data_IF_212923934164
#
_entry.id   IF_212923934164
#
_cell.length_a   1.000
_cell.length_b   1.000
_cell.length_c   1.000
_cell.angle_alpha   90.00
_cell.angle_beta   90.00
_cell.angle_gamma   90.00
#
_symmetry.space_group_name_H-M   'P 1'
#
loop_
_entity.id
_entity.type
_entity.pdbx_description
1 polymer ?
#
# COMPACT_ATOMS: atom_id res chain seq x y z
N UNK A 1 -14.53 -17.14 -11.94
CA UNK A 1 -13.47 -15.87 -12.56
C UNK A 1 -13.70 -14.81 -12.83
N UNK A 2 -15.35 -14.61 -12.97
CA UNK A 2 -15.40 -12.95 -13.11
C UNK A 2 -15.22 -12.59 -11.78
N UNK A 3 -15.33 -12.80 -10.73
CA UNK A 3 -14.96 -11.71 -9.72
C UNK A 3 -13.78 -10.80 -9.30
N UNK A 4 -12.42 -11.66 -9.56
CA UNK A 4 -11.27 -10.70 -9.13
C UNK A 4 -11.00 -9.49 -9.59
N UNK A 5 -11.26 -9.82 -11.31
CA UNK A 5 -11.05 -8.44 -11.73
C UNK A 5 -11.97 -6.88 -11.75
N UNK A 6 -12.92 -7.32 -11.12
CA UNK A 6 -13.71 -6.25 -10.91
C UNK A 6 -13.65 -5.84 -9.81
N UNK A 7 -12.97 -6.39 -8.31
CA UNK A 7 -12.93 -6.11 -7.10
C UNK A 7 -11.27 -5.28 -7.36
N UNK A 8 -10.50 -5.97 -8.31
CA UNK A 8 -9.15 -4.63 -8.44
C UNK A 8 -8.92 -3.78 -9.11
N UNK A 9 -10.25 -3.68 -9.88
CA UNK A 9 -10.37 -2.44 -10.58
C UNK A 9 -10.84 -1.39 -9.88
N UNK A 10 -11.86 -2.30 -8.80
CA UNK A 10 -12.91 -0.91 -7.41
C UNK A 10 -11.33 -0.28 -7.04
N UNK A 11 -10.68 -1.46 -6.10
CA UNK A 11 -9.74 -0.59 -5.45
C UNK A 11 -8.42 0.48 -6.05
N UNK A 12 -8.58 -0.17 -7.38
CA UNK A 12 -7.73 1.15 -8.22
C UNK A 12 -8.51 2.45 -8.44
N UNK A 13 -9.45 2.16 -8.92
CA UNK A 13 -10.15 3.20 -8.46
C UNK A 13 -10.29 4.21 -7.38
N UNK A 14 -10.69 3.32 -6.22
CA UNK A 14 -10.61 3.81 -4.85
C UNK A 14 -9.55 4.71 -4.72
N UNK A 15 -8.57 3.49 -4.56
CA UNK A 15 -6.97 4.81 -4.51
C UNK A 15 -6.56 5.66 -5.38
N UNK A 16 -6.97 5.55 -6.78
CA UNK A 16 -6.62 7.10 -7.58
C UNK A 16 -7.82 8.22 -7.29
N UNK A 17 -9.03 7.54 -7.13
CA UNK A 17 -9.67 8.83 -6.51
C UNK A 17 -9.50 9.62 -5.09
N UNK A 18 -9.15 8.88 -4.47
CA UNK A 18 -8.11 9.06 -2.98
C UNK A 18 -7.42 10.02 -3.23
N UNK A 19 -6.27 10.11 -3.54
CA UNK A 19 -5.39 10.63 -4.50
C UNK A 19 -5.21 11.96 -4.40
N UNK A 20 -6.75 11.55 -6.00
CA UNK A 20 -6.74 13.17 -6.65
C UNK A 20 -7.82 14.07 -5.43
N UNK A 21 -8.25 13.28 -4.43
CA UNK A 21 -9.22 14.07 -3.49
C UNK A 21 -8.35 14.85 -2.56
N UNK A 22 -7.11 14.27 -2.19
CA UNK A 22 -6.67 14.41 -1.34
C UNK A 22 -5.14 15.27 -1.53
N UNK A 23 -5.02 15.51 -2.88
CA UNK A 23 -4.52 16.62 -3.39
C UNK A 23 -5.42 17.77 -3.39
N UNK A 24 -6.44 17.83 -4.43
CA UNK A 24 -7.13 18.88 -4.32
C UNK A 24 -7.46 19.46 -2.99
N UNK A 25 -8.11 18.82 -1.72
CA UNK A 25 -8.40 19.41 -0.75
C UNK A 25 -6.97 20.23 -0.38
N UNK A 26 -5.81 19.25 -0.26
CA UNK A 26 -4.47 19.94 0.64
C UNK A 26 -4.15 21.59 -0.57
N UNK A 27 -4.28 21.56 -1.56
CA UNK A 27 -3.89 22.41 -2.75
C UNK A 27 -5.51 23.60 -2.03
N UNK A 28 -6.36 23.54 -1.88
CA UNK A 28 -7.47 24.19 -1.71
C UNK A 28 -7.43 24.63 -0.30
N UNK A 29 -6.55 24.31 0.46
CA UNK A 29 -6.65 24.95 2.17
C UNK A 29 -5.06 25.35 2.01
N UNK A 30 -4.10 25.56 0.94
CA UNK A 30 -2.95 26.18 1.27
C UNK A 30 -1.73 25.33 2.11
N UNK A 31 -2.44 23.85 2.22
CA UNK A 31 -1.66 23.26 2.84
C UNK A 31 -0.46 22.27 2.29
N UNK A 32 -0.58 22.00 1.06
CA UNK A 32 0.80 21.83 0.31
C UNK A 32 1.62 22.32 0.36
N UNK A 33 3.02 22.12 -0.19
CA UNK A 33 4.03 22.26 -0.58
C UNK A 33 3.87 23.11 -1.64
N UNK A 34 4.66 24.71 -1.42
CA UNK A 34 4.15 25.62 -2.86
C UNK A 34 5.45 25.02 -3.50
N UNK A 35 5.28 25.78 -5.15
CA UNK A 35 6.49 25.47 -6.05
C UNK A 35 7.69 26.06 -5.55
N UNK A 36 8.85 25.87 -5.52
CA UNK A 36 9.25 24.17 -7.04
C UNK A 36 9.03 22.86 -5.91
N UNK A 37 8.55 22.54 -5.10
CA UNK A 37 8.33 21.82 -4.44
C UNK A 37 6.85 21.07 -4.61
N UNK A 38 7.19 20.14 -5.49
CA UNK A 38 6.17 19.09 -5.54
C UNK A 38 5.72 18.47 -4.57
N UNK A 39 4.03 18.34 -4.26
CA UNK A 39 3.58 17.59 -2.70
C UNK A 39 4.07 16.04 -2.97
N UNK A 40 4.44 15.45 -1.72
CA UNK A 40 4.62 13.69 -2.16
C UNK A 40 3.03 13.77 -1.52
N UNK A 41 2.79 12.05 -1.96
CA UNK A 41 1.42 11.81 -1.70
C UNK A 41 1.49 11.81 0.09
N UNK A 42 2.37 12.22 0.75
CA UNK A 42 2.31 11.66 2.67
C UNK A 42 2.22 13.00 2.97
N UNK A 43 2.54 14.16 1.93
CA UNK A 43 1.98 15.86 2.29
C UNK A 43 0.24 15.82 2.15
N UNK A 44 -0.06 15.19 1.37
CA UNK A 44 -1.65 15.25 1.10
C UNK A 44 -2.37 14.98 1.92
N UNK A 45 -1.76 14.13 3.01
CA UNK A 45 -2.45 13.09 3.91
C UNK A 45 -2.34 13.55 5.22
N UNK A 46 -1.19 14.84 5.65
CA UNK A 46 -1.18 14.96 7.35
C UNK A 46 -2.48 15.67 7.63
N UNK A 47 -3.16 16.58 7.07
CA UNK A 47 -4.49 17.21 7.45
C UNK A 47 -5.76 16.77 7.52
N UNK A 48 -6.66 17.10 7.79
CA UNK A 48 -7.81 16.44 7.90
C UNK A 48 -8.35 17.34 6.58
N UNK A 49 -9.29 16.70 5.80
CA UNK A 49 -9.79 15.44 5.86
C UNK A 49 -8.89 14.79 5.09
N UNK A 50 -7.90 14.89 4.55
CA UNK A 50 -7.00 14.00 3.98
C UNK A 50 -6.36 12.83 4.85
N UNK A 51 -6.11 13.24 6.11
CA UNK A 51 -5.67 12.33 7.10
C UNK A 51 -6.47 11.09 7.04
N UNK A 52 -7.96 11.41 7.68
CA UNK A 52 -8.97 10.26 7.99
C UNK A 52 -8.98 9.56 6.57
N UNK A 53 -9.41 10.10 5.40
CA UNK A 53 -9.18 9.33 3.96
C UNK A 53 -8.29 8.38 4.18
N UNK A 54 -6.85 8.81 3.79
CA UNK A 54 -6.09 8.21 3.78
C UNK A 54 -5.98 6.95 4.70
N UNK A 55 -5.80 7.00 5.72
CA UNK A 55 -5.56 6.37 7.02
C UNK A 55 -7.04 4.68 6.35
N UNK A 56 -7.89 5.36 6.15
CA UNK A 56 -9.33 4.28 5.62
C UNK A 56 -8.30 3.77 4.45
N UNK A 57 -8.63 4.62 3.36
CA UNK A 57 -8.33 3.83 2.05
C UNK A 57 -6.83 2.95 2.17
N UNK A 58 -6.09 3.54 2.78
CA UNK A 58 -4.46 2.43 2.92
C UNK A 58 -5.01 1.19 3.69
N UNK A 59 -5.86 1.08 4.68
CA UNK A 59 -5.90 0.40 5.49
C UNK A 59 -6.61 -0.72 4.36
N UNK A 60 -7.67 -0.57 3.83
CA UNK A 60 -8.44 -1.23 2.83
C UNK A 60 -7.84 -1.82 1.77
N UNK A 61 -6.50 -0.78 1.24
CA UNK A 61 -5.97 -1.42 0.07
C UNK A 61 -5.03 -2.56 0.71
N UNK A 62 -4.39 -2.51 1.97
CA UNK A 62 -3.41 -3.25 2.28
C UNK A 62 -3.72 -4.67 2.79
N UNK A 63 -5.39 -4.32 3.25
CA UNK A 63 -5.96 -5.89 3.02
C UNK A 63 -6.02 -6.81 2.08
N UNK A 64 -6.58 -5.74 0.99
CA UNK A 64 -6.63 -6.26 -0.09
C UNK A 64 -5.85 -7.13 -1.09
N UNK A 65 -4.39 -6.21 -0.39
CA UNK A 65 -3.06 -6.82 -0.91
C UNK A 65 -2.58 -8.05 -0.21
N UNK A 66 -3.13 -8.19 0.79
CA UNK A 66 -3.05 -9.39 1.96
C UNK A 66 -3.82 -10.78 1.41
N UNK A 67 -5.14 -10.35 1.11
CA UNK A 67 -5.81 -11.33 0.04
C UNK A 67 -5.61 -12.06 -1.22
N UNK A 68 -5.01 -11.02 -1.67
CA UNK A 68 -4.39 -11.24 -3.17
C UNK A 68 -3.38 -11.88 -3.07
N UNK A 69 -2.30 -12.53 -2.30
CA UNK A 69 -1.71 -13.41 -1.80
C UNK A 69 -2.26 -14.55 -1.86
N UNK A 70 -3.25 -14.85 -0.89
CA UNK A 70 -3.74 -16.29 -1.21
C UNK A 70 -4.16 -16.70 -2.58
N UNK A 71 -4.64 -15.71 -3.11
CA UNK A 71 -5.09 -15.75 -4.87
C UNK A 71 -3.83 -16.20 -5.94
N UNK A 72 -2.92 -15.14 -5.38
CA UNK A 72 -1.72 -15.22 -6.49
C UNK A 72 -0.88 -16.57 -6.03
N UNK A 73 -0.62 -16.72 -4.78
CA UNK A 73 0.19 -18.07 -4.47
C UNK A 73 -0.28 -19.66 -4.39
N UNK A 74 -1.85 -19.38 -4.85
CA UNK A 74 -3.00 -20.47 -4.14
C UNK A 74 -2.75 -21.30 -5.53
N UNK A 75 -2.33 -21.45 -6.77
CA UNK A 75 -2.32 -22.09 -7.83
C UNK A 75 -0.83 -23.22 -7.64
N UNK A 76 -0.44 -23.19 -6.48
CA UNK A 76 1.44 -23.41 -6.53
C UNK A 76 1.35 -24.55 -5.55
N UNK A 77 0.20 -24.64 -4.62
CA UNK A 77 0.12 -26.02 -3.19
C UNK A 77 0.05 -26.90 -3.99
N UNK A 78 0.01 -27.63 -5.36
CA UNK A 78 -0.56 -28.69 -5.61
C UNK A 78 1.19 -29.59 -6.56
N UNK A 79 1.90 -28.47 -6.55
CA UNK A 79 3.05 -28.41 -7.02
C UNK A 79 4.54 -29.57 -6.35
N UNK A 80 5.52 -29.57 -7.39
CA UNK A 80 6.58 -30.47 -6.55
C UNK A 80 7.21 -29.14 -5.16
N UNK A 81 7.97 -30.08 -4.15
CA UNK A 81 8.25 -29.69 -3.10
C UNK A 81 9.51 -28.14 -2.90
N UNK A 82 10.14 -28.22 -4.15
CA UNK A 82 10.75 -26.67 -4.10
C UNK A 82 10.29 -25.75 -4.52
N UNK A 83 9.14 -25.94 -5.83
CA UNK A 83 8.38 -24.89 -6.40
C UNK A 83 7.08 -24.27 -5.01
N UNK A 84 6.50 -25.42 -4.46
CA UNK A 84 5.54 -25.27 -3.12
C UNK A 84 6.37 -24.51 -1.90
N UNK A 85 7.38 -24.74 -1.69
CA UNK A 85 8.74 -23.93 -0.85
C UNK A 85 8.47 -22.63 -1.24
N UNK A 86 9.36 -22.53 -2.81
CA UNK A 86 9.09 -21.14 -2.94
C UNK A 86 8.08 -19.78 -2.67
N UNK A 87 6.80 -20.76 -3.12
CA UNK A 87 5.68 -20.18 -3.12
C UNK A 87 5.10 -19.72 -1.89
N UNK A 88 5.15 -20.66 -0.59
CA UNK A 88 4.68 -20.96 0.60
C UNK A 88 5.63 -19.33 1.16
N UNK A 89 7.15 -19.29 0.78
CA UNK A 89 7.73 -17.90 1.47
C UNK A 89 7.54 -16.67 0.67
N UNK A 90 7.10 -16.45 -0.63
CA UNK A 90 6.52 -15.68 -1.20
C UNK A 90 5.07 -15.25 -1.39
N UNK A 91 4.43 -16.10 -0.55
CA UNK A 91 3.36 -15.63 -0.10
C UNK A 91 3.11 -14.85 1.51
N UNK A 92 3.94 -16.23 2.04
CA UNK A 92 4.32 -15.21 3.63
C UNK A 92 5.09 -13.96 3.60
N UNK A 93 5.93 -13.64 2.84
CA UNK A 93 6.82 -12.21 2.73
C UNK A 93 5.68 -11.05 1.74
N UNK A 94 4.82 -11.78 1.28
CA UNK A 94 3.95 -11.01 0.43
C UNK A 94 2.55 -10.21 2.08
N UNK A 95 2.63 -11.15 2.86
CA UNK A 95 1.82 -11.34 3.66
C UNK A 95 1.92 -10.08 4.72
N UNK A 96 3.19 -10.45 5.02
CA UNK A 96 4.18 -9.34 5.73
C UNK A 96 4.15 -7.87 5.47
N UNK A 97 4.19 -7.75 3.90
CA UNK A 97 4.69 -6.68 3.10
C UNK A 97 3.62 -5.83 2.73
N UNK A 98 2.32 -6.69 3.26
CA UNK A 98 0.73 -5.89 3.40
C UNK A 98 0.64 -5.46 4.66
N UNK A 99 0.51 -6.14 5.64
CA UNK A 99 1.26 -5.79 6.82
C UNK A 99 1.74 -4.45 7.35
N UNK A 100 3.09 -4.43 6.58
CA UNK A 100 4.06 -3.15 6.77
C UNK A 100 3.34 -2.22 5.98
N UNK A 101 2.57 -2.19 5.08
CA UNK A 101 1.35 -1.19 4.52
C UNK A 101 0.18 -0.96 5.55
N UNK A 102 -0.11 -1.64 6.11
CA UNK A 102 -1.70 -1.02 6.79
C UNK A 102 -0.80 0.03 8.13
N UNK A 103 0.58 -0.13 8.77
CA UNK A 103 1.02 0.30 9.29
C UNK A 103 1.62 1.53 8.81
N UNK A 104 1.99 2.16 7.41
CA UNK A 104 1.83 3.41 6.62
C UNK A 104 0.76 3.68 7.15
N UNK A 105 -0.44 3.25 6.63
CA UNK A 105 -1.66 3.45 6.44
C UNK A 105 -2.29 4.40 8.01
N UNK A 106 -1.67 3.86 9.69
CA UNK A 106 -1.76 4.09 10.44
C UNK A 106 -1.19 5.08 11.26
N UNK A 107 0.43 5.20 10.69
CA UNK A 107 1.08 6.62 11.42
C UNK A 107 1.69 7.40 10.21
N UNK A 108 1.77 8.77 10.80
CA UNK A 108 1.76 9.46 9.86
C UNK A 108 3.75 9.61 9.83
N UNK A 109 4.09 10.32 8.65
CA UNK A 109 5.79 11.02 8.34
C UNK A 109 6.08 11.77 9.33
N UNK A 110 4.86 12.48 9.16
CA UNK A 110 5.67 13.91 10.66
C UNK A 110 5.50 14.11 11.76
N UNK A 111 6.48 13.77 12.76
CA UNK A 111 6.33 13.53 13.97
C UNK A 111 6.04 15.27 15.14
N UNK A 112 5.98 15.80 14.06
CA UNK A 112 5.62 17.53 14.87
C UNK A 112 4.21 17.87 14.61
N UNK A 113 3.36 16.73 13.62
CA UNK A 113 2.32 17.64 13.43
C UNK A 113 1.26 16.69 14.48
N UNK A 114 0.85 18.19 15.24
CA UNK A 114 -0.28 17.77 16.48
C UNK A 114 -1.58 16.46 16.23
N UNK A 115 -1.95 17.04 14.97
CA UNK A 115 -3.18 16.09 14.77
C UNK A 115 -2.86 14.53 14.20
N UNK A 116 -1.47 14.25 14.05
CA UNK A 116 -1.15 12.98 13.99
C UNK A 116 0.28 12.96 14.92
N UNK A 117 0.08 12.22 16.01
CA UNK A 117 1.10 11.79 16.62
C UNK A 117 2.43 10.41 15.72
N UNK A 118 2.97 11.42 14.66
CA UNK A 118 3.39 10.67 13.62
C UNK A 118 4.96 10.35 14.32
N UNK A 119 5.50 8.98 13.35
CA UNK A 119 7.34 8.52 13.71
C UNK A 119 7.71 8.31 12.77
N UNK A 120 8.23 9.18 11.99
CA UNK A 120 8.57 9.10 10.24
C UNK A 120 9.39 8.20 10.54
N UNK A 121 10.47 7.63 11.34
CA UNK A 121 11.48 6.68 11.38
C UNK A 121 10.25 5.18 11.01
N UNK A 122 9.36 5.27 11.88
CA UNK A 122 8.69 4.13 11.97
C UNK A 122 7.82 3.87 10.79
N UNK A 123 6.88 5.05 10.32
CA UNK A 123 6.40 5.46 8.76
C UNK A 123 7.56 5.14 7.76
N UNK A 124 8.50 5.48 7.48
CA UNK A 124 9.16 5.06 6.83
C UNK A 124 10.28 3.70 6.43
N UNK A 125 10.25 3.27 7.65
CA UNK A 125 11.31 1.75 7.86
C UNK A 125 10.12 0.79 7.25
N UNK A 126 8.65 1.10 7.86
CA UNK A 126 7.35 0.14 7.26
C UNK A 126 7.34 0.47 5.52
N UNK A 127 7.42 1.80 4.98
CA UNK A 127 6.54 1.70 3.66
C UNK A 127 8.00 1.59 2.98
N UNK A 128 9.37 1.72 3.26
CA UNK A 128 10.52 1.01 2.70
C UNK A 128 10.60 -0.62 2.86
N UNK A 129 10.05 -1.25 3.78
CA UNK A 129 10.13 -2.78 4.01
C UNK A 129 8.61 -3.68 2.80
N UNK A 130 7.86 -2.53 2.60
CA UNK A 130 6.53 -3.10 1.60
C UNK A 130 7.03 -2.69 0.46
N UNK A 131 7.33 -1.61 -0.23
CA UNK A 131 7.80 -1.47 -1.36
C UNK A 131 8.94 -2.52 -1.79
N UNK A 132 9.83 -2.66 -0.93
CA UNK A 132 10.91 -3.73 -1.18
C UNK A 132 10.42 -4.64 -1.47
N UNK A 133 10.12 -5.84 -0.44
CA UNK A 133 9.32 -6.73 -0.64
C UNK A 133 8.53 -7.02 -1.70
N UNK A 134 7.70 -6.10 -1.87
CA UNK A 134 6.50 -6.19 -2.83
C UNK A 134 7.43 -6.50 -4.31
N UNK A 135 8.08 -5.40 -4.99
CA UNK A 135 8.46 -5.68 -5.94
C UNK A 135 9.53 -6.84 -6.19
N UNK A 136 10.29 -7.14 -5.33
CA UNK A 136 10.66 -8.26 -5.36
C UNK A 136 10.01 -9.67 -5.67
N UNK A 137 8.59 -9.39 -5.30
CA UNK A 137 7.66 -10.76 -5.38
C UNK A 137 6.61 -10.40 -6.65
N UNK A 138 7.12 -8.98 -7.30
CA UNK A 138 6.06 -8.89 -8.68
C UNK A 138 7.22 -9.26 -9.57
N UNK A 139 8.49 -9.48 -9.63
CA UNK A 139 9.66 -9.57 -10.24
C UNK A 139 9.70 -11.05 -10.10
N UNK A 140 9.52 -12.10 -9.35
CA UNK A 140 9.28 -13.44 -9.26
C UNK A 140 7.70 -13.81 -10.11
N UNK A 141 6.79 -13.49 -9.65
CA UNK A 141 5.59 -13.42 -10.16
C UNK A 141 5.74 -13.01 -11.67
N UNK A 142 6.29 -12.07 -11.76
CA UNK A 142 6.17 -11.92 -13.90
C UNK A 142 6.81 -12.78 -14.32
N UNK A 143 8.51 -13.93 -14.02
CA UNK A 143 8.95 -14.59 -14.00
C UNK A 143 8.13 -16.11 -14.30
N UNK A 144 7.47 -16.14 -13.00
CA UNK A 144 6.56 -17.63 -13.47
C UNK A 144 5.51 -17.52 -14.07
N UNK A 145 5.08 -16.21 -14.64
CA UNK A 145 4.13 -16.03 -15.74
C UNK A 145 4.11 -16.30 -16.88
N UNK A 146 5.44 -16.83 -17.51
CA UNK A 146 6.10 -16.94 -18.35
C UNK A 146 6.69 -17.83 -18.91
#
# INVERSE_FOLDING_TARGET
>A
EISDTRFAYIVCIGMAATMLFTYATCVSQNECPHLPHLPTISNTWDNPPGNYVSRFVVSVVSTSIALLQFVLWGPERGATLPCKLSATVAQRLGIFSAFCLSWVGAICDDDKNPQCDGNNAIHSTFAVTFFVIQNFLMVILTKHAG
#
